data_IF_263430519563
#
_entry.id   IF_263430519563
#
_cell.length_a   1.000
_cell.length_b   1.000
_cell.length_c   1.000
_cell.angle_alpha   90.00
_cell.angle_beta   90.00
_cell.angle_gamma   90.00
#
_symmetry.space_group_name_H-M   'P 1'
#
loop_
_entity.id
_entity.type
_entity.pdbx_description
1 polymer ?
#
# COMPACT_ATOMS: atom_id res chain seq x y z
N UNK A 1 -43.90 2.39 0.02
CA UNK A 1 -42.40 2.69 -0.26
C UNK A 1 -41.66 3.35 -0.67
N UNK A 2 -41.90 5.09 -1.08
CA UNK A 2 -41.12 6.08 -1.83
C UNK A 2 -40.44 7.01 -0.65
N UNK A 3 -41.18 6.37 0.79
CA UNK A 3 -40.36 7.43 2.25
C UNK A 3 -39.52 6.31 2.32
N UNK A 4 -39.41 5.14 2.13
CA UNK A 4 -38.55 4.16 3.00
C UNK A 4 -36.73 4.32 1.93
N UNK A 5 -36.83 4.39 0.61
CA UNK A 5 -35.73 4.79 -0.39
C UNK A 5 -35.10 6.08 0.22
N UNK A 6 -35.86 7.05 0.57
CA UNK A 6 -35.04 8.30 0.94
C UNK A 6 -34.50 8.13 1.88
N UNK A 7 -34.72 7.35 2.70
CA UNK A 7 -34.24 6.87 4.11
C UNK A 7 -32.60 6.14 3.92
N UNK A 8 -32.70 5.32 2.93
CA UNK A 8 -32.10 4.62 2.34
C UNK A 8 -30.49 5.57 1.74
N UNK A 9 -31.27 6.58 0.99
CA UNK A 9 -30.28 7.93 0.62
C UNK A 9 -29.54 8.69 1.47
N UNK A 10 -30.16 8.81 2.21
CA UNK A 10 -29.13 9.19 3.80
C UNK A 10 -28.90 9.08 3.97
N UNK A 11 -28.94 7.14 4.70
CA UNK A 11 -27.60 6.30 5.17
C UNK A 11 -26.31 6.03 4.45
N UNK A 12 -26.43 6.70 2.81
CA UNK A 12 -25.36 6.56 2.38
C UNK A 12 -24.06 7.37 2.14
N UNK A 13 -24.28 8.76 2.91
CA UNK A 13 -23.69 9.86 3.24
C UNK A 13 -22.93 9.75 4.45
N UNK A 14 -23.56 8.88 5.97
CA UNK A 14 -22.61 8.27 6.74
C UNK A 14 -21.61 7.41 6.39
N UNK A 15 -21.41 7.06 5.12
CA UNK A 15 -20.36 5.94 4.48
C UNK A 15 -19.10 6.61 3.91
N UNK A 16 -18.54 7.63 4.75
CA UNK A 16 -17.83 8.70 3.81
C UNK A 16 -16.07 8.49 5.03
N UNK A 17 -16.04 6.88 4.64
CA UNK A 17 -14.50 6.34 5.26
C UNK A 17 -13.75 5.90 3.65
N UNK A 18 -13.39 6.63 2.71
CA UNK A 18 -12.38 6.24 2.04
C UNK A 18 -11.14 6.77 2.65
N UNK A 19 -10.44 6.11 2.75
CA UNK A 19 -9.05 5.76 3.08
C UNK A 19 -8.44 6.77 1.46
N UNK A 20 -7.19 7.46 1.33
CA UNK A 20 -6.84 8.05 0.20
C UNK A 20 -5.62 7.81 0.39
N UNK A 21 -5.24 7.32 -0.90
CA UNK A 21 -3.55 6.53 -1.44
C UNK A 21 -3.11 7.55 -2.21
N UNK A 22 -1.75 7.67 -2.13
CA UNK A 22 -1.15 9.00 -3.48
C UNK A 22 0.14 7.59 -3.36
N UNK A 23 0.83 7.86 -4.82
CA UNK A 23 1.32 7.01 -5.03
C UNK A 23 2.72 8.04 -5.57
N UNK A 24 4.05 8.15 -5.15
CA UNK A 24 5.14 8.63 -5.62
C UNK A 24 6.51 8.32 -5.90
N UNK A 25 7.05 8.33 -7.05
CA UNK A 25 8.12 8.25 -7.70
C UNK A 25 9.10 9.04 -6.77
N UNK A 26 9.74 8.19 -5.62
CA UNK A 26 10.76 8.89 -4.92
C UNK A 26 11.96 8.72 -5.30
N UNK A 27 13.07 10.10 -5.45
CA UNK A 27 14.32 9.68 -6.20
C UNK A 27 15.38 9.72 -5.15
N UNK A 28 16.43 8.78 -5.39
CA UNK A 28 17.77 9.32 -3.80
C UNK A 28 18.66 8.61 -4.37
N UNK A 29 19.63 8.94 -4.01
CA UNK A 29 21.15 8.53 -4.25
C UNK A 29 21.31 7.30 -3.06
N UNK A 30 21.38 5.95 -2.99
CA UNK A 30 22.05 5.49 -1.94
C UNK A 30 23.01 5.37 -1.04
N UNK A 31 24.15 5.89 -2.17
CA UNK A 31 25.68 5.90 -1.84
C UNK A 31 25.63 7.08 -2.11
N UNK A 32 26.05 7.82 -0.98
CA UNK A 32 26.52 9.66 -0.99
C UNK A 32 28.05 9.55 -1.99
N UNK A 33 28.66 8.84 -1.87
CA UNK A 33 29.80 8.56 -3.03
C UNK A 33 29.66 8.68 -4.42
N UNK A 34 29.10 7.70 -4.97
CA UNK A 34 28.40 7.13 -6.21
C UNK A 34 27.13 8.38 -6.92
N UNK A 35 27.75 10.10 -6.65
CA UNK A 35 26.31 10.82 -6.87
C UNK A 35 25.58 10.57 -8.11
N UNK A 36 26.40 10.22 -8.68
CA UNK A 36 25.19 9.77 -10.52
C UNK A 36 24.47 8.43 -10.38
N UNK A 37 24.50 7.71 -9.57
CA UNK A 37 23.60 6.32 -9.29
C UNK A 37 22.33 7.06 -8.62
N UNK A 38 21.37 7.52 -9.34
CA UNK A 38 20.05 7.33 -9.27
C UNK A 38 19.11 6.43 -8.51
N UNK A 39 19.17 6.00 -7.41
CA UNK A 39 17.64 5.04 -7.31
C UNK A 39 16.42 5.74 -7.04
N UNK A 40 15.57 4.85 -8.06
CA UNK A 40 14.42 5.65 -8.57
C UNK A 40 13.18 4.17 -7.14
N UNK A 41 12.01 4.65 -6.28
CA UNK A 41 11.73 3.88 -5.43
C UNK A 41 10.06 4.12 -5.85
N UNK A 42 9.27 3.54 -6.13
CA UNK A 42 7.69 3.55 -5.56
C UNK A 42 7.07 3.76 -4.40
N UNK A 43 6.55 4.97 -3.85
CA UNK A 43 6.63 4.72 -2.54
C UNK A 43 4.94 4.99 -2.11
N UNK A 44 4.34 4.93 -1.28
CA UNK A 44 2.76 4.85 -0.60
C UNK A 44 2.55 5.93 0.30
N UNK A 45 2.11 6.53 0.32
CA UNK A 45 1.14 7.61 1.57
C UNK A 45 -0.26 6.91 1.90
N UNK A 46 -0.29 6.02 2.20
CA UNK A 46 -1.93 6.14 2.73
C UNK A 46 -2.45 6.64 4.09
N UNK A 47 -3.30 7.77 3.69
CA UNK A 47 -4.12 8.37 4.46
C UNK A 47 -5.58 7.99 4.97
N UNK A 48 -5.52 7.30 6.15
CA UNK A 48 -6.33 7.41 7.38
C UNK A 48 -6.70 7.79 8.23
N UNK A 49 -8.42 7.65 8.64
CA UNK A 49 -8.66 8.94 10.19
C UNK A 49 -7.79 8.59 11.30
N UNK A 50 -6.80 7.46 11.18
CA UNK A 50 -6.05 7.23 12.23
C UNK A 50 -4.80 7.62 11.91
N UNK A 51 -3.98 8.31 10.85
CA UNK A 51 -3.29 8.70 10.34
C UNK A 51 -2.75 8.38 9.19
N UNK A 52 -1.60 8.84 8.84
CA UNK A 52 -0.84 8.68 7.51
C UNK A 52 0.46 7.46 7.78
N UNK A 53 0.36 6.33 6.65
CA UNK A 53 1.61 5.48 6.39
C UNK A 53 1.98 5.97 5.38
N UNK A 54 3.72 6.48 5.00
CA UNK A 54 4.29 6.30 3.83
C UNK A 54 5.26 5.25 4.16
N UNK A 55 5.63 4.20 2.79
CA UNK A 55 6.23 3.01 2.82
C UNK A 55 6.59 2.63 1.20
N UNK A 56 7.64 1.92 1.46
CA UNK A 56 7.82 1.10 -0.26
C UNK A 56 6.47 0.47 -0.92
N UNK A 57 6.36 0.15 -1.58
CA UNK A 57 5.20 -0.24 -2.50
C UNK A 57 5.79 -1.90 -2.88
N UNK A 58 7.24 -1.66 -3.39
CA UNK A 58 7.77 -3.00 -3.51
C UNK A 58 8.31 -3.78 -2.13
N UNK A 59 8.94 -3.35 -1.39
CA UNK A 59 8.64 -3.40 -0.22
C UNK A 59 7.37 -4.75 0.15
N UNK A 60 6.12 -3.86 0.59
CA UNK A 60 5.16 -3.92 1.02
C UNK A 60 4.58 -5.55 0.35
N UNK A 61 5.15 -5.42 -1.01
CA UNK A 61 4.45 -6.69 -1.99
C UNK A 61 5.37 -7.60 -1.48
N UNK A 62 6.67 -7.66 -1.61
CA UNK A 62 7.67 -8.24 -0.77
C UNK A 62 7.61 -9.09 0.44
N UNK A 63 7.07 -8.61 1.54
CA UNK A 63 6.63 -8.64 3.14
C UNK A 63 5.27 -9.66 3.08
N UNK A 64 4.55 -9.22 2.11
CA UNK A 64 2.78 -9.62 1.71
C UNK A 64 2.92 -11.45 1.27
N UNK A 65 4.04 -11.34 0.26
CA UNK A 65 4.87 -12.46 -0.60
C UNK A 65 5.20 -13.78 0.32
N UNK A 66 6.12 -12.99 1.29
CA UNK A 66 6.95 -13.95 2.49
C UNK A 66 6.08 -14.11 3.68
N UNK A 67 5.16 -13.63 4.00
CA UNK A 67 4.09 -14.16 4.51
C UNK A 67 3.14 -14.92 4.56
N UNK A 68 2.72 -15.13 3.11
CA UNK A 68 1.77 -16.00 2.87
C UNK A 68 2.49 -17.48 2.21
N UNK A 69 3.29 -17.51 1.75
CA UNK A 69 4.67 -18.53 1.59
C UNK A 69 5.00 -19.33 3.59
N UNK A 70 4.92 -18.66 4.42
CA UNK A 70 5.38 -19.05 5.74
C UNK A 70 3.84 -19.23 6.03
N UNK A 71 2.72 -19.03 5.83
CA UNK A 71 1.73 -19.33 6.42
C UNK A 71 1.15 -20.97 5.49
N UNK A 72 2.15 -21.08 4.10
CA UNK A 72 1.56 -22.46 3.47
C UNK A 72 2.66 -23.16 3.60
N UNK A 73 3.18 -23.50 4.99
CA UNK A 73 4.40 -24.27 5.53
C UNK A 73 4.83 -25.34 4.18
N UNK A 74 5.62 -24.55 2.85
CA UNK A 74 6.32 -24.63 2.23
C UNK A 74 7.76 -24.71 2.23
N UNK A 75 8.21 -26.12 2.61
CA UNK A 75 9.75 -26.30 3.00
C UNK A 75 10.21 -25.68 1.96
N UNK A 76 10.06 -25.16 0.77
CA UNK A 76 10.98 -25.19 -0.47
C UNK A 76 10.26 -23.40 -0.29
N UNK A 77 11.05 -22.50 -0.01
CA UNK A 77 10.71 -21.13 -0.50
C UNK A 77 10.99 -20.43 -1.43
N UNK A 78 10.35 -20.44 -3.02
CA UNK A 78 10.69 -19.95 -3.68
C UNK A 78 10.59 -18.31 -3.51
N UNK A 79 11.94 -17.53 -3.67
CA UNK A 79 11.75 -16.19 -3.53
C UNK A 79 11.92 -15.73 -4.93
N UNK A 80 11.70 -15.84 -6.14
CA UNK A 80 12.12 -15.31 -7.34
C UNK A 80 11.11 -14.22 -7.36
N UNK A 81 9.46 -14.19 -7.15
CA UNK A 81 8.80 -12.70 -6.66
C UNK A 81 9.17 -11.62 -5.97
N UNK A 82 10.35 -12.26 -5.22
CA UNK A 82 10.25 -10.91 -3.48
C UNK A 82 11.32 -9.89 -4.18
N UNK A 83 11.90 -10.12 -5.64
CA UNK A 83 13.91 -8.99 -5.75
C UNK A 83 13.05 -7.94 -6.65
#
# INVERSE_FOLDING_TARGET
MKKSSLLFLLFAVFFSAQNQRFSYEYKFVKDSTAKDKITSEMMDLDITAKGSKFYSSTQKIADSLLEKLYAQNTETFDYSGIT
#
